data_IF_492189179693
#
_entry.id   IF_492189179693
#
_cell.length_a   1.000
_cell.length_b   1.000
_cell.length_c   1.000
_cell.angle_alpha   90.00
_cell.angle_beta   90.00
_cell.angle_gamma   90.00
#
_symmetry.space_group_name_H-M   'P 1'
#
loop_
_entity.id
_entity.type
_entity.pdbx_description
1 polymer ?
#
# COMPACT_ATOMS: atom_id res chain seq x y z
N UNK A 1 -6.08 18.93 -21.87
CA UNK A 1 -5.68 18.75 -22.98
C UNK A 1 -6.70 17.13 -23.22
N UNK A 2 -7.16 17.28 -24.34
CA UNK A 2 -8.69 16.66 -24.39
C UNK A 2 -9.07 14.74 -24.07
N UNK A 3 -9.74 14.96 -22.94
CA UNK A 3 -9.62 13.71 -22.19
C UNK A 3 -10.62 12.86 -23.10
N UNK A 4 -10.56 11.73 -23.65
CA UNK A 4 -11.25 10.93 -23.76
C UNK A 4 -12.08 9.75 -22.69
N UNK A 5 -13.22 10.45 -22.53
CA UNK A 5 -13.95 9.45 -21.18
C UNK A 5 -13.57 7.88 -21.79
N UNK A 6 -13.29 7.04 -20.36
CA UNK A 6 -13.22 5.97 -20.32
C UNK A 6 -14.27 5.19 -19.75
N UNK A 7 -15.73 4.51 -20.31
CA UNK A 7 -16.72 4.21 -19.59
C UNK A 7 -16.13 3.27 -18.22
N UNK A 8 -17.04 3.54 -17.90
CA UNK A 8 -17.23 1.77 -16.71
C UNK A 8 -17.61 0.94 -17.10
N UNK A 9 -17.44 0.11 -16.54
CA UNK A 9 -17.69 -1.24 -17.03
C UNK A 9 -18.33 -2.51 -15.89
N UNK A 10 -18.99 -3.74 -15.95
CA UNK A 10 -19.13 -4.46 -15.57
C UNK A 10 -17.73 -5.09 -14.90
N UNK A 11 -17.49 -5.33 -13.31
CA UNK A 11 -16.27 -5.77 -12.98
C UNK A 11 -16.55 -7.38 -12.07
N UNK A 12 -16.69 -7.95 -11.25
CA UNK A 12 -16.87 -9.34 -10.67
C UNK A 12 -18.31 -8.50 -9.66
N UNK A 13 -19.15 -8.30 -10.55
CA UNK A 13 -20.52 -8.01 -10.04
C UNK A 13 -20.83 -6.38 -9.68
N UNK A 14 -19.51 -5.62 -9.92
CA UNK A 14 -19.82 -4.19 -9.41
C UNK A 14 -19.82 -3.46 -10.65
N UNK A 15 -21.20 -3.05 -11.29
CA UNK A 15 -21.40 -2.22 -12.89
C UNK A 15 -20.54 -1.04 -12.85
N UNK A 16 -20.33 -0.33 -11.86
CA UNK A 16 -19.31 0.63 -11.78
C UNK A 16 -18.06 0.77 -12.12
N UNK A 17 -17.49 -0.24 -12.17
CA UNK A 17 -16.05 -0.70 -12.54
C UNK A 17 -15.08 -0.03 -13.44
N UNK A 18 -13.90 0.39 -13.14
CA UNK A 18 -13.29 1.13 -13.98
C UNK A 18 -11.77 0.56 -14.73
N UNK A 19 -11.80 -0.16 -15.71
CA UNK A 19 -10.66 -0.91 -16.18
C UNK A 19 -9.75 -0.02 -16.83
N UNK A 20 -8.27 0.04 -16.27
CA UNK A 20 -7.09 0.69 -17.39
C UNK A 20 -6.29 -0.29 -17.73
N UNK A 21 -5.94 0.02 -18.80
CA UNK A 21 -5.11 -1.18 -19.38
C UNK A 21 -3.99 -0.61 -20.45
N UNK A 22 -2.51 -1.26 -20.62
CA UNK A 22 -1.62 -0.61 -21.32
C UNK A 22 -1.63 -2.38 -22.52
N UNK A 23 0.09 -2.21 -23.08
CA UNK A 23 0.19 -3.55 -23.25
C UNK A 23 0.53 -4.58 -22.34
N UNK A 24 1.03 -4.13 -21.36
CA UNK A 24 1.51 -5.25 -20.27
C UNK A 24 0.65 -5.75 -19.30
N UNK A 25 -0.17 -4.38 -18.64
CA UNK A 25 -0.92 -4.97 -17.32
C UNK A 25 -2.66 -4.14 -17.63
N UNK A 26 -3.35 -5.12 -16.52
CA UNK A 26 -4.96 -4.77 -16.60
C UNK A 26 -5.00 -4.55 -15.11
N UNK A 27 -5.88 -3.26 -14.63
CA UNK A 27 -5.84 -2.51 -13.80
C UNK A 27 -7.36 -2.49 -13.53
N UNK A 28 -8.01 -3.36 -12.54
CA UNK A 28 -9.48 -2.66 -12.02
C UNK A 28 -9.54 -2.23 -10.82
N UNK A 29 -10.15 -0.77 -11.08
CA UNK A 29 -10.80 0.00 -9.85
C UNK A 29 -12.19 -0.27 -9.59
N UNK A 30 -12.81 -0.53 -8.34
CA UNK A 30 -14.31 -0.61 -8.22
C UNK A 30 -14.62 1.14 -7.19
N UNK A 31 -15.23 1.63 -7.92
CA UNK A 31 -15.24 3.01 -7.20
C UNK A 31 -16.73 2.66 -6.11
N UNK A 32 -17.37 1.41 -6.61
CA UNK A 32 -18.59 1.71 -5.16
C UNK A 32 -17.52 0.87 -3.66
N UNK A 33 -16.62 0.83 -3.62
CA UNK A 33 -16.05 0.32 -2.68
C UNK A 33 -14.59 0.82 -2.23
N UNK A 34 -13.94 1.71 -3.18
CA UNK A 34 -12.78 2.95 -3.20
C UNK A 34 -11.68 1.78 -3.45
N UNK A 35 -11.57 0.68 -4.21
CA UNK A 35 -10.28 0.01 -3.81
C UNK A 35 -9.89 -0.22 -5.38
N UNK A 36 -8.52 -0.69 -5.82
CA UNK A 36 -7.95 -1.50 -6.49
C UNK A 36 -8.46 -2.74 -6.60
N UNK A 37 -9.04 -3.65 -7.39
CA UNK A 37 -9.66 -5.25 -7.07
C UNK A 37 -8.91 -6.03 -8.28
N UNK A 38 -8.51 -5.16 -9.37
CA UNK A 38 -7.38 -6.28 -9.69
C UNK A 38 -5.75 -5.53 -10.16
N UNK A 39 -4.94 -6.29 -10.37
CA UNK A 39 -3.74 -6.05 -10.77
C UNK A 39 -2.95 -7.10 -11.15
N UNK A 40 -2.92 -7.38 -12.22
CA UNK A 40 -2.33 -8.54 -13.08
C UNK A 40 -1.53 -7.58 -14.54
N UNK A 41 -0.50 -8.48 -14.54
CA UNK A 41 -0.08 -8.76 -16.37
C UNK A 41 -1.26 -8.90 -17.14
N UNK A 42 -1.07 -8.59 -18.64
CA UNK A 42 -2.16 -8.45 -19.49
C UNK A 42 -2.83 -9.77 -19.60
N UNK A 43 -3.94 -10.99 -19.16
CA UNK A 43 -4.62 -12.12 -19.45
C UNK A 43 -3.78 -12.70 -18.26
N UNK A 44 -2.61 -12.53 -17.37
CA UNK A 44 -2.53 -13.04 -15.96
C UNK A 44 -3.67 -13.50 -14.86
N UNK A 45 -3.38 -13.91 -14.19
CA UNK A 45 -3.59 -13.93 -12.69
C UNK A 45 -3.49 -12.71 -11.88
N UNK A 46 -4.91 -12.17 -11.16
CA UNK A 46 -4.44 -11.08 -10.49
C UNK A 46 -3.51 -11.31 -8.97
N UNK A 47 -2.98 -10.29 -9.19
CA UNK A 47 -1.96 -10.40 -7.82
C UNK A 47 -2.43 -10.07 -6.65
N UNK A 48 -3.42 -8.75 -6.20
CA UNK A 48 -3.99 -8.74 -5.30
C UNK A 48 -4.71 -9.72 -4.83
N UNK A 49 -5.00 -9.66 -3.98
CA UNK A 49 -6.03 -10.62 -2.79
C UNK A 49 -7.01 -9.93 -3.15
N UNK A 50 -8.38 -11.36 -3.58
CA UNK A 50 -9.67 -11.05 -3.80
C UNK A 50 -10.65 -11.83 -3.28
N UNK A 51 -11.98 -11.32 -2.36
CA UNK A 51 -12.60 -12.49 -2.22
C UNK A 51 -13.72 -12.70 -2.71
N UNK A 52 -13.94 -13.77 -3.76
CA UNK A 52 -14.64 -14.02 -4.37
C UNK A 52 -16.22 -14.31 -3.87
N UNK A 53 -16.55 -14.19 -2.67
CA UNK A 53 -17.62 -14.48 -1.78
C UNK A 53 -18.05 -12.82 -1.72
N UNK A 54 -17.43 -11.68 -2.07
CA UNK A 54 -17.73 -10.48 -1.80
C UNK A 54 -17.65 -9.33 -3.27
N UNK A 55 -17.78 -10.37 -4.63
CA UNK A 55 -18.47 -10.10 -5.48
C UNK A 55 -19.58 -8.72 -5.47
N UNK A 56 -19.42 -7.83 -5.73
CA UNK A 56 -20.69 -6.90 -6.51
C UNK A 56 -20.93 -6.30 -5.08
N UNK A 57 -20.50 -6.80 -3.53
CA UNK A 57 -21.11 -6.56 -2.77
C UNK A 57 -20.96 -4.82 -2.16
N UNK A 58 -21.67 -3.91 -1.90
CA UNK A 58 -21.73 -2.75 -1.14
C UNK A 58 -22.13 -2.59 0.41
N UNK A 59 -21.40 -2.39 1.04
CA UNK A 59 -21.68 -2.59 2.35
C UNK A 59 -22.62 -1.73 3.35
N UNK A 60 -23.52 -2.27 3.61
CA UNK A 60 -24.92 -1.61 4.50
C UNK A 60 -24.39 -0.98 5.31
N UNK A 61 -24.72 0.50 5.41
CA UNK A 61 -24.41 1.48 6.19
C UNK A 61 -24.92 1.29 7.37
N UNK A 62 -26.15 0.89 7.35
CA UNK A 62 -26.74 -0.07 9.07
C UNK A 62 -26.75 -1.18 9.46
N UNK A 63 -25.46 -1.92 9.12
CA UNK A 63 -24.85 -3.01 9.40
C UNK A 63 -23.90 -2.55 10.98
N UNK A 64 -24.17 -3.89 11.97
CA UNK A 64 -23.14 -3.85 13.33
C UNK A 64 -21.89 -3.91 12.43
N UNK A 65 -21.10 -4.14 11.23
CA UNK A 65 -19.76 -4.67 11.23
C UNK A 65 -19.98 -3.42 9.54
N UNK A 66 -19.77 -2.70 9.44
CA UNK A 66 -19.89 -1.85 7.99
C UNK A 66 -17.81 -2.33 7.27
N UNK A 67 -17.35 -2.96 7.99
CA UNK A 67 -15.75 -2.93 7.45
C UNK A 67 -15.95 -4.55 6.65
N UNK A 68 -16.10 -4.71 5.37
CA UNK A 68 -15.46 -6.01 4.84
C UNK A 68 -14.44 -6.19 4.26
N UNK A 69 -13.61 -7.28 4.75
CA UNK A 69 -11.79 -7.33 4.00
C UNK A 69 -12.11 -8.58 2.60
N UNK A 70 -12.51 -7.18 1.46
CA UNK A 70 -12.80 -7.21 0.70
C UNK A 70 -11.53 -7.99 -0.61
N UNK A 71 -10.36 -7.30 0.15
CA UNK A 71 -8.96 -7.57 -0.33
C UNK A 71 -8.73 -6.41 -1.65
N UNK A 72 -7.35 -6.18 -2.47
CA UNK A 72 -6.99 -5.18 -2.91
C UNK A 72 -6.08 -4.51 -2.44
N UNK A 73 -6.33 -2.72 -3.31
CA UNK A 73 -5.69 -1.75 -2.57
C UNK A 73 -6.27 -0.61 -2.22
N UNK A 74 -6.49 -0.10 -1.09
CA UNK A 74 -6.66 0.92 -0.70
C UNK A 74 -6.11 1.95 0.25
N UNK A 75 -6.87 2.70 0.44
CA UNK A 75 -6.42 4.38 1.69
C UNK A 75 -7.25 4.36 3.06
N UNK A 76 -6.69 4.16 3.79
CA UNK A 76 -6.91 4.91 5.02
C UNK A 76 -6.30 5.67 5.64
N UNK A 77 -7.01 7.30 5.81
CA UNK A 77 -7.28 8.66 6.21
C UNK A 77 -6.65 9.25 7.24
N UNK A 78 -6.34 7.93 8.23
CA UNK A 78 -6.31 8.17 9.70
C UNK A 78 -5.38 6.75 9.94
N UNK A 79 -4.21 7.12 10.97
CA UNK A 79 -3.62 5.63 11.09
C UNK A 79 -4.51 4.87 12.40
N UNK A 80 -4.30 3.63 12.72
CA UNK A 80 -4.99 2.95 13.53
C UNK A 80 -4.87 3.44 14.96
N UNK A 81 -3.42 3.79 15.29
CA UNK A 81 -3.11 4.40 16.65
C UNK A 81 -4.17 5.62 17.08
N UNK A 82 -4.49 6.00 15.70
CA UNK A 82 -5.03 7.38 16.09
C UNK A 82 -6.93 7.16 16.00
N UNK A 83 -7.21 6.11 16.03
CA UNK A 83 -8.86 5.39 15.67
C UNK A 83 -9.46 5.84 17.12
N UNK A 84 -8.63 5.67 17.74
CA UNK A 84 -9.47 6.12 19.50
C UNK A 84 -9.65 7.40 19.92
N UNK A 85 -8.99 8.65 19.29
CA UNK A 85 -9.31 9.84 18.82
C UNK A 85 -11.21 9.81 18.73
N UNK A 86 -12.01 9.17 17.80
CA UNK A 86 -13.03 9.08 17.79
C UNK A 86 -13.79 7.98 17.55
N UNK A 87 -13.91 7.24 18.05
CA UNK A 87 -14.06 5.34 18.45
C UNK A 87 -13.64 5.16 19.36
N UNK A 88 -14.48 4.57 20.21
CA UNK A 88 -14.01 3.62 21.60
C UNK A 88 -13.03 2.58 21.43
N UNK A 89 -12.58 1.97 20.26
CA UNK A 89 -11.63 1.09 19.78
C UNK A 89 -10.83 1.18 18.98
N UNK A 90 -9.24 0.83 18.79
CA UNK A 90 -8.82 0.90 17.55
C UNK A 90 -8.58 -0.83 16.88
N UNK A 91 -9.71 -0.98 16.90
CA UNK A 91 -10.23 -2.44 16.14
C UNK A 91 -11.38 -3.19 16.14
N UNK A 92 -12.46 -3.59 15.18
CA UNK A 92 -12.67 -2.89 14.06
C UNK A 92 -12.39 -1.70 13.37
N UNK A 93 -11.96 -1.58 12.23
CA UNK A 93 -12.57 -0.03 11.56
C UNK A 93 -13.87 0.80 11.89
N UNK A 94 -13.60 1.81 12.98
CA UNK A 94 -14.99 2.23 13.10
C UNK A 94 -15.71 3.42 11.47
N UNK A 95 -16.63 3.72 12.11
CA UNK A 95 -18.08 3.51 10.95
C UNK A 95 -17.41 4.91 9.87
N UNK A 96 -16.88 5.59 10.56
CA UNK A 96 -16.37 6.85 9.76
C UNK A 96 -15.52 6.81 8.62
N UNK A 97 -14.73 5.28 9.11
CA UNK A 97 -13.80 4.75 7.96
C UNK A 97 -14.31 3.86 7.31
N UNK A 98 -15.67 2.81 6.97
CA UNK A 98 -16.22 2.31 7.08
C UNK A 98 -16.48 2.41 5.55
N UNK A 99 -16.58 1.06 4.90
CA UNK A 99 -16.40 1.06 3.10
C UNK A 99 -17.70 2.15 2.38
N UNK A 100 -17.36 2.83 1.59
CA UNK A 100 -18.57 3.66 0.82
C UNK A 100 -18.05 3.71 0.00
N UNK A 101 -19.19 4.33 -1.13
CA UNK A 101 -19.21 4.55 -2.52
C UNK A 101 -17.95 6.03 -3.07
N UNK A 102 -17.43 5.82 -3.50
CA UNK A 102 -16.13 6.72 -4.42
C UNK A 102 -16.67 7.17 -5.53
N UNK A 103 -16.73 8.60 -5.90
CA UNK A 103 -16.68 9.05 -6.94
C UNK A 103 -15.83 9.13 -8.41
N UNK A 104 -16.04 7.86 -9.30
CA UNK A 104 -14.84 7.05 -10.19
C UNK A 104 -15.44 8.08 -11.50
N UNK A 105 -14.06 8.73 -11.68
CA UNK A 105 -14.16 9.36 -13.26
C UNK A 105 -12.31 9.00 -13.94
N UNK A 106 -12.30 8.42 -15.15
CA UNK A 106 -11.49 8.08 -15.48
C UNK A 106 -11.45 8.50 -17.06
N UNK A 107 -10.45 8.42 -17.72
CA UNK A 107 -9.95 9.37 -19.17
C UNK A 107 -8.51 8.61 -19.90
N UNK A 108 -8.56 9.08 -20.72
CA UNK A 108 -7.15 9.04 -21.41
C UNK A 108 -6.93 10.49 -21.57
N UNK A 109 -5.19 10.46 -21.40
CA UNK A 109 -4.59 11.56 -21.25
C UNK A 109 -4.02 11.56 -22.76
N UNK A 110 -3.14 13.25 -22.99
CA UNK A 110 -3.50 13.26 -24.57
C UNK A 110 -2.26 12.55 -25.12
N UNK A 111 -1.45 11.80 -24.13
CA UNK A 111 -0.33 10.96 -24.39
C UNK A 111 -0.30 9.50 -25.10
N UNK A 112 -2.40 9.12 -24.39
CA UNK A 112 -2.15 8.39 -24.81
C UNK A 112 -2.31 7.08 -23.49
N UNK A 113 -1.82 7.39 -22.16
CA UNK A 113 -1.71 6.59 -21.08
C UNK A 113 -3.25 6.89 -20.42
N UNK A 114 -3.53 6.13 -19.57
CA UNK A 114 -5.25 5.79 -19.01
C UNK A 114 -5.12 6.55 -17.60
N UNK A 115 -5.87 6.88 -16.91
CA UNK A 115 -5.96 7.57 -15.75
C UNK A 115 -7.59 7.65 -15.57
N UNK A 116 -7.13 7.50 -13.88
CA UNK A 116 -8.77 7.44 -13.32
C UNK A 116 -8.47 8.25 -11.92
N UNK A 117 -9.62 8.71 -11.50
CA UNK A 117 -9.58 9.76 -10.24
C UNK A 117 -10.64 8.49 -9.49
N UNK A 118 -10.22 8.71 -8.30
CA UNK A 118 -11.34 8.00 -7.01
C UNK A 118 -11.26 9.55 -6.33
N UNK A 119 -12.66 9.74 -6.22
CA UNK A 119 -12.35 11.07 -4.81
C UNK A 119 -14.08 10.13 -4.07
N UNK A 120 -13.87 10.30 -2.32
CA UNK A 120 -14.58 10.40 -1.19
C UNK A 120 -14.52 11.75 -0.23
N UNK A 121 -15.12 11.98 -0.05
CA UNK A 121 -15.77 13.04 1.50
C UNK A 121 -15.79 12.11 2.27
N UNK A 122 -15.14 12.39 3.72
CA UNK A 122 -15.70 12.02 4.92
C UNK A 122 -16.24 13.26 5.47
N UNK A 123 -17.51 12.97 6.25
CA UNK A 123 -18.00 14.20 6.74
C UNK A 123 -17.28 13.63 8.27
N UNK A 124 -18.02 14.09 9.52
CA UNK A 124 -17.73 14.19 11.02
C UNK A 124 -17.62 12.71 11.58
N UNK A 125 -16.44 12.76 11.93
CA UNK A 125 -15.63 13.52 12.62
C UNK A 125 -14.52 14.26 11.97
N UNK A 126 -14.49 13.85 10.85
CA UNK A 126 -12.66 13.94 9.96
C UNK A 126 -12.70 15.18 9.17
N UNK A 127 -14.52 15.81 8.38
CA UNK A 127 -13.93 16.73 7.46
C UNK A 127 -13.49 16.74 6.78
N UNK A 128 -12.82 15.56 6.18
CA UNK A 128 -12.03 15.63 4.37
C UNK A 128 -12.88 15.06 3.24
N UNK A 129 -11.43 15.50 2.14
CA UNK A 129 -11.54 15.26 1.06
C UNK A 129 -10.62 14.14 0.65
N UNK A 130 -10.54 12.80 0.22
CA UNK A 130 -9.78 12.05 -0.27
C UNK A 130 -9.36 11.87 -1.47
N UNK A 131 -8.58 12.29 -2.32
CA UNK A 131 -8.36 11.72 -4.11
C UNK A 131 -7.28 10.55 -4.07
N UNK A 132 -7.20 9.83 -4.67
CA UNK A 132 -6.73 9.04 -5.17
C UNK A 132 -6.45 9.09 -6.74
N UNK A 133 -5.42 9.37 -7.90
CA UNK A 133 -5.13 9.63 -8.97
C UNK A 133 -4.29 8.66 -9.41
N UNK A 134 -4.88 8.04 -10.18
CA UNK A 134 -4.28 7.04 -10.64
C UNK A 134 -3.73 6.89 -11.66
N UNK A 135 -2.34 6.86 -12.72
CA UNK A 135 -2.17 6.91 -13.87
C UNK A 135 -1.23 5.13 -13.60
N UNK A 136 -1.70 4.95 -14.99
CA UNK A 136 -1.09 3.56 -15.76
C UNK A 136 0.12 3.66 -16.55
N UNK A 137 0.98 3.40 -16.22
CA UNK A 137 2.49 3.62 -17.28
C UNK A 137 2.06 3.52 -18.82
N UNK A 138 2.29 3.77 -19.99
CA UNK A 138 1.90 3.33 -21.55
C UNK A 138 2.92 2.70 -22.06
N UNK A 139 3.50 2.32 -20.71
CA UNK A 139 5.15 1.67 -21.76
C UNK A 139 5.47 0.63 -20.43
N UNK A 140 5.80 0.67 -19.54
CA UNK A 140 6.16 0.23 -18.13
C UNK A 140 5.08 -0.52 -17.36
N UNK A 141 5.18 -1.75 -16.97
CA UNK A 141 4.54 -2.46 -15.42
C UNK A 141 4.71 -1.46 -14.19
N UNK A 142 3.79 -0.47 -14.76
CA UNK A 142 3.99 0.80 -13.48
C UNK A 142 2.44 1.75 -12.81
N UNK A 143 1.85 1.64 -12.20
CA UNK A 143 0.72 2.63 -11.63
C UNK A 143 1.65 3.74 -11.07
N UNK A 144 1.41 4.75 -11.38
CA UNK A 144 1.74 5.96 -10.53
C UNK A 144 -0.48 6.49 -9.92
N UNK A 145 -0.20 6.48 -8.31
CA UNK A 145 -1.21 7.05 -7.33
C UNK A 145 -0.85 8.36 -7.00
N UNK A 146 -1.14 9.24 -7.28
CA UNK A 146 -1.03 10.58 -6.31
C UNK A 146 -1.84 10.47 -5.56
N UNK A 147 -2.02 10.27 -4.12
CA UNK A 147 -2.60 10.35 -2.98
C UNK A 147 -2.91 12.09 -2.16
N UNK A 148 -4.13 12.66 -1.89
CA UNK A 148 -4.12 13.80 -1.72
C UNK A 148 -5.19 13.68 -0.68
N UNK A 149 -5.19 14.07 0.87
CA UNK A 149 -6.20 14.42 1.83
C UNK A 149 -6.26 15.64 1.70
N UNK A 150 -7.65 16.67 1.88
CA UNK A 150 -7.93 18.05 1.76
C UNK A 150 -8.83 18.24 3.33
N UNK A 151 -8.37 19.06 4.33
CA UNK A 151 -9.11 19.49 5.53
C UNK A 151 -10.06 20.31 4.59
N UNK A 152 -11.89 19.89 4.83
CA UNK A 152 -12.65 20.76 4.49
C UNK A 152 -13.34 21.47 5.87
N UNK A 153 -13.25 20.76 6.98
CA UNK A 153 -13.56 22.65 8.33
C UNK A 153 -12.94 21.35 9.04
N UNK A 154 -12.98 22.20 10.60
CA UNK A 154 -12.30 22.14 11.48
C UNK A 154 -12.63 20.49 12.00
N UNK A 155 -10.95 20.20 12.67
CA UNK A 155 -11.03 18.35 13.01
C UNK A 155 -9.76 18.33 13.72
N UNK A 156 -9.82 17.71 15.43
CA UNK A 156 -8.61 17.36 16.15
C UNK A 156 -8.08 15.99 15.71
N UNK A 157 -8.51 15.49 14.95
CA UNK A 157 -8.25 14.16 14.41
C UNK A 157 -6.79 14.51 12.80
N UNK A 158 -5.76 14.36 13.78
CA UNK A 158 -4.42 14.08 12.45
C UNK A 158 -5.07 13.20 11.11
N UNK A 159 -4.48 13.44 10.23
CA UNK A 159 -4.28 12.70 8.88
C UNK A 159 -2.94 11.82 8.60
N UNK A 160 -3.10 10.65 7.92
CA UNK A 160 -2.25 10.21 7.31
C UNK A 160 -2.71 9.52 5.74
N UNK A 161 -1.38 9.45 4.83
CA UNK A 161 -1.96 8.76 3.35
C UNK A 161 -1.36 7.02 3.92
N UNK A 162 -2.47 6.25 4.90
CA UNK A 162 -1.90 4.97 5.41
C UNK A 162 -2.44 4.25 4.08
N UNK A 163 -1.28 3.60 2.91
CA UNK A 163 -1.75 3.02 1.74
C UNK A 163 -1.65 1.39 2.30
N UNK A 164 -2.94 0.55 2.31
CA UNK A 164 -2.59 -0.89 2.00
C UNK A 164 -2.86 -1.35 0.57
N UNK A 165 -2.13 -2.82 0.55
CA UNK A 165 -2.28 -3.42 -0.55
C UNK A 165 -2.27 -5.30 0.32
N UNK A 166 -3.17 -6.06 -0.09
CA UNK A 166 -2.92 -7.04 0.07
C UNK A 166 -2.95 -7.98 -1.20
N UNK A 167 -1.29 -8.30 -0.84
CA UNK A 167 -0.57 -9.33 -2.22
C UNK A 167 -1.75 -10.96 -1.32
N UNK A 168 -1.94 -11.90 -3.28
CA UNK A 168 -2.45 -12.78 -2.71
C UNK A 168 -1.47 -13.95 -2.78
N UNK A 169 -1.24 -14.58 -1.75
CA UNK A 169 0.15 -15.68 -1.71
C UNK A 169 1.14 -15.16 -1.74
N UNK A 170 1.57 -14.02 -1.00
CA UNK A 170 2.89 -13.80 -1.09
C UNK A 170 4.19 -14.51 -0.18
N UNK A 171 5.03 -15.00 -1.04
CA UNK A 171 6.06 -16.02 -0.12
C UNK A 171 7.06 -15.04 0.47
N UNK A 172 7.39 -14.02 0.27
CA UNK A 172 8.36 -13.22 0.71
C UNK A 172 7.99 -11.59 0.73
N UNK A 173 8.36 -10.74 2.18
CA UNK A 173 7.88 -9.09 2.12
C UNK A 173 9.51 -8.63 2.21
N UNK A 174 9.85 -7.45 1.35
CA UNK A 174 11.24 -6.94 1.33
C UNK A 174 11.15 -5.94 1.95
N UNK A 175 11.56 -5.31 3.20
CA UNK A 175 11.41 -3.93 3.97
C UNK A 175 13.29 -3.66 3.89
N UNK A 176 13.05 -2.51 3.80
CA UNK A 176 14.07 -1.25 4.20
C UNK A 176 14.09 -1.50 5.55
N UNK A 177 15.92 -1.20 5.83
CA UNK A 177 16.30 -1.07 7.28
C UNK A 177 17.41 -0.38 6.96
N UNK A 178 17.54 0.75 8.07
CA UNK A 178 18.61 1.60 8.40
C UNK A 178 19.56 1.41 9.16
N UNK A 179 20.59 1.85 9.39
CA UNK A 179 21.65 1.76 10.07
C UNK A 179 21.21 3.00 11.57
N UNK A 180 20.74 4.04 11.62
CA UNK A 180 20.37 4.58 12.31
C UNK A 180 18.94 4.47 12.51
N UNK A 181 18.14 3.39 12.84
CA UNK A 181 17.24 3.48 12.83
C UNK A 181 16.68 2.77 14.12
N UNK A 182 15.66 3.61 15.14
CA UNK A 182 15.55 3.70 16.41
C UNK A 182 14.69 2.25 16.92
N UNK A 183 14.34 1.42 16.01
CA UNK A 183 14.04 0.37 16.58
C UNK A 183 15.87 -0.91 16.11
N UNK A 184 15.56 -1.84 17.10
CA UNK A 184 16.51 -2.59 17.36
C UNK A 184 16.58 -3.68 15.17
N UNK A 185 17.78 -3.60 15.25
CA UNK A 185 17.87 -4.02 13.58
C UNK A 185 16.68 -3.92 12.66
N UNK A 186 16.48 -2.25 13.20
CA UNK A 186 15.75 -1.75 11.86
C UNK A 186 13.98 -2.14 12.06
N UNK A 187 13.82 -3.26 13.21
CA UNK A 187 12.38 -3.79 12.64
C UNK A 187 11.94 -3.84 14.45
N UNK A 188 10.59 -3.63 14.19
CA UNK A 188 10.02 -3.70 15.24
C UNK A 188 8.29 -4.15 14.97
N UNK A 189 7.95 -5.00 16.03
CA UNK A 189 6.46 -6.10 16.01
C UNK A 189 5.71 -4.82 16.53
N UNK A 190 4.58 -4.70 15.63
CA UNK A 190 3.40 -3.87 16.29
C UNK A 190 2.28 -4.76 16.62
N UNK A 191 1.77 -6.07 16.33
CA UNK A 191 1.51 -6.76 16.91
C UNK A 191 1.90 -8.36 17.02
N UNK A 192 1.74 -9.40 18.15
CA UNK A 192 2.55 -10.59 18.02
C UNK A 192 3.98 -10.33 18.42
N UNK A 193 4.55 -11.54 18.44
CA UNK A 193 6.43 -11.78 18.68
C UNK A 193 6.81 -11.33 17.72
N UNK A 194 8.31 -11.10 17.64
CA UNK A 194 9.34 -10.86 16.61
C UNK A 194 9.26 -12.15 16.02
N UNK A 195 9.21 -12.72 14.61
CA UNK A 195 9.67 -13.58 13.77
C UNK A 195 10.51 -14.31 14.62
N UNK A 196 11.16 -15.56 14.20
CA UNK A 196 12.33 -16.60 14.02
C UNK A 196 13.48 -15.86 13.45
N UNK A 197 14.75 -16.43 13.65
CA UNK A 197 15.93 -16.06 12.74
C UNK A 197 15.51 -16.29 11.54
N UNK A 198 14.82 -17.70 11.35
CA UNK A 198 14.74 -18.54 9.97
C UNK A 198 14.23 -17.85 9.09
N UNK A 199 13.45 -16.99 9.45
CA UNK A 199 11.65 -16.50 8.66
C UNK A 199 12.70 -15.13 8.61
N UNK A 200 13.73 -14.45 8.92
CA UNK A 200 14.32 -13.12 8.54
C UNK A 200 15.64 -12.84 7.82
N UNK A 201 15.94 -12.99 6.88
CA UNK A 201 17.36 -13.05 6.13
C UNK A 201 17.65 -11.47 6.20
N UNK A 202 18.78 -11.29 6.94
CA UNK A 202 18.97 -9.88 6.94
C UNK A 202 20.39 -9.44 5.56
N UNK A 203 20.30 -8.73 4.21
CA UNK A 203 20.92 -8.53 3.21
C UNK A 203 21.60 -7.08 3.30
N UNK A 204 22.03 -6.67 4.10
CA UNK A 204 22.76 -4.86 4.36
C UNK A 204 21.47 -4.18 4.79
N UNK A 205 21.31 -3.11 3.89
CA UNK A 205 20.00 -2.21 4.67
C UNK A 205 18.58 -2.71 3.78
N UNK A 206 18.72 -3.77 3.96
CA UNK A 206 16.98 -4.66 3.85
C UNK A 206 17.03 -5.94 4.61
N UNK A 207 16.03 -6.17 4.70
CA UNK A 207 15.61 -7.54 5.52
C UNK A 207 14.25 -8.21 5.17
N UNK A 208 14.34 -9.35 4.56
CA UNK A 208 13.60 -10.25 4.07
C UNK A 208 12.77 -10.84 4.90
N UNK A 209 11.69 -11.42 4.81
CA UNK A 209 10.48 -11.79 6.12
C UNK A 209 10.11 -13.41 4.99
N UNK A 210 9.97 -13.83 5.35
CA UNK A 210 9.50 -15.59 4.82
C UNK A 210 8.08 -15.69 5.70
N UNK A 211 6.76 -15.68 4.64
CA UNK A 211 5.55 -15.77 5.09
C UNK A 211 4.68 -17.50 5.50
N UNK A 212 5.82 -18.14 5.47
CA UNK A 212 5.61 -19.59 5.44
C UNK A 212 5.05 -20.27 6.85
N UNK A 213 5.25 -19.50 7.53
CA UNK A 213 4.71 -19.55 9.27
C UNK A 213 4.49 -18.43 9.98
N UNK A 214 3.28 -18.82 11.49
CA UNK A 214 2.98 -17.61 11.95
C UNK A 214 1.94 -16.58 11.74
N UNK A 215 1.78 -15.54 12.42
CA UNK A 215 1.34 -14.49 12.43
C UNK A 215 2.05 -13.24 12.71
N UNK A 216 2.35 -12.10 12.20
CA UNK A 216 3.22 -11.00 12.29
C UNK A 216 2.64 -9.66 11.55
N UNK A 217 3.05 -8.71 12.45
CA UNK A 217 2.60 -7.78 12.00
C UNK A 217 4.38 -6.65 12.04
N UNK A 218 4.61 -6.61 11.18
CA UNK A 218 5.96 -5.34 11.24
C UNK A 218 5.97 -4.50 10.59
N UNK A 219 7.53 -3.67 11.36
CA UNK A 219 7.36 -1.99 10.97
C UNK A 219 8.60 -1.83 10.83
N UNK A 220 8.91 -1.13 9.53
CA UNK A 220 10.83 -0.17 9.57
C UNK A 220 10.06 1.16 9.63
N UNK A 221 11.33 1.80 10.25
CA UNK A 221 11.34 3.24 10.39
C UNK A 221 11.89 4.16 9.40
N UNK A 222 12.94 2.92 8.60
CA UNK A 222 13.27 3.38 7.40
C UNK A 222 13.00 4.41 6.19
N UNK A 223 13.27 6.12 6.13
CA UNK A 223 13.28 7.10 5.55
C UNK A 223 12.62 6.88 4.04
N UNK A 224 13.55 5.99 3.65
CA UNK A 224 13.23 5.34 2.02
C UNK A 224 11.33 4.88 1.65
N UNK A 225 11.00 4.77 2.53
CA UNK A 225 9.28 4.40 1.85
C UNK A 225 9.33 3.48 1.12
N UNK A 226 9.75 2.65 0.66
CA UNK A 226 9.68 1.44 -0.29
C UNK A 226 9.38 -0.01 0.45
N UNK A 227 8.81 -0.93 0.04
CA UNK A 227 7.86 -2.67 0.62
C UNK A 227 7.94 -2.83 -0.68
N UNK A 228 8.26 -4.04 -0.91
CA UNK A 228 7.65 -4.93 -1.54
C UNK A 228 7.92 -6.38 -1.53
N UNK A 229 6.31 -6.93 -2.39
CA UNK A 229 6.08 -8.57 -2.28
C UNK A 229 6.39 -9.61 -2.68
N UNK A 230 7.22 -10.78 -3.08
CA UNK A 230 7.38 -11.63 -4.04
C UNK A 230 6.38 -12.84 -3.90
N UNK A 231 5.12 -12.82 -5.24
CA UNK A 231 4.40 -13.77 -5.56
C UNK A 231 4.87 -14.67 -6.60
N UNK A 232 5.18 -15.69 -6.61
CA UNK A 232 5.55 -16.47 -7.48
C UNK A 232 6.87 -16.30 -8.18
N UNK A 233 6.90 -15.84 -9.57
CA UNK A 233 8.19 -15.04 -10.21
C UNK A 233 7.71 -13.58 -10.56
N UNK A 234 6.84 -12.81 -9.69
CA UNK A 234 6.47 -11.37 -9.70
C UNK A 234 6.76 -10.96 -8.58
N UNK A 235 7.88 -9.71 -8.55
CA UNK A 235 7.78 -8.87 -7.57
C UNK A 235 6.75 -7.97 -7.95
N UNK A 236 6.06 -7.18 -6.29
CA UNK A 236 5.51 -6.04 -6.64
C UNK A 236 5.76 -5.00 -5.68
N UNK A 237 6.57 -4.41 -6.32
CA UNK A 237 7.11 -3.05 -5.30
C UNK A 237 6.08 -1.30 -5.25
N UNK A 238 6.21 -1.26 -3.71
CA UNK A 238 5.79 0.27 -3.63
C UNK A 238 6.72 0.79 -3.15
N UNK A 239 6.22 2.27 -3.85
CA UNK A 239 7.34 3.41 -2.78
C UNK A 239 6.31 5.04 -2.97
N UNK A 240 6.45 5.22 -1.94
CA UNK A 240 5.81 6.50 -1.32
C UNK A 240 6.93 7.77 -1.12
N UNK A 241 6.93 8.39 -1.96
CA UNK A 241 7.36 9.87 -1.90
C UNK A 241 6.48 10.78 -1.99
N UNK A 242 6.69 11.96 -0.92
CA UNK A 242 5.45 13.10 -0.24
C UNK A 242 6.67 13.68 0.56
N UNK A 243 5.66 15.29 1.13
CA UNK A 243 5.94 16.11 1.43
C UNK A 243 6.27 16.31 3.30
N UNK A 244 6.30 15.53 3.56
CA UNK A 244 6.42 15.18 4.53
C UNK A 244 7.62 14.04 5.04
N UNK A 245 8.17 13.76 4.20
CA UNK A 245 9.06 13.12 4.58
C UNK A 245 10.50 12.86 5.66
N UNK A 246 10.27 13.70 6.48
CA UNK A 246 10.67 14.42 7.89
C UNK A 246 9.90 14.39 9.49
N UNK A 247 8.58 14.63 8.81
CA UNK A 247 7.55 14.42 10.07
C UNK A 247 7.33 13.45 11.12
N UNK A 248 6.11 13.36 12.00
CA UNK A 248 6.00 12.47 12.21
C UNK A 248 5.05 11.68 12.31
N UNK A 249 5.61 10.19 12.33
CA UNK A 249 4.93 8.83 11.65
C UNK A 249 4.56 8.00 12.71
N UNK A 250 3.35 7.22 12.29
CA UNK A 250 2.58 6.85 13.06
C UNK A 250 3.46 5.77 13.61
N UNK A 251 2.68 4.74 14.76
CA UNK A 251 3.78 3.55 15.06
C UNK A 251 4.72 3.57 15.91
N UNK A 252 5.29 4.85 15.90
CA UNK A 252 6.83 5.12 17.10
C UNK A 252 7.90 5.53 15.46
N UNK A 253 7.54 6.08 14.42
CA UNK A 253 8.60 6.09 13.81
C UNK A 253 8.05 5.66 12.36
N UNK A 254 7.05 4.24 12.09
CA UNK A 254 7.12 3.56 10.84
C UNK A 254 6.70 4.33 9.52
N UNK A 255 7.15 3.78 8.31
CA UNK A 255 6.99 4.07 6.82
C UNK A 255 6.59 3.20 6.25
N UNK A 256 6.80 2.01 6.65
CA UNK A 256 6.27 0.95 5.93
C UNK A 256 6.25 -0.08 7.26
N UNK A 257 4.98 -0.85 6.73
CA UNK A 257 4.48 -1.82 7.54
C UNK A 257 3.91 -3.24 6.57
N UNK A 258 4.17 -4.58 7.18
CA UNK A 258 3.98 -5.48 7.04
C UNK A 258 2.91 -6.34 7.77
N UNK A 259 1.66 -7.19 7.51
CA UNK A 259 0.86 -7.88 8.30
C UNK A 259 0.68 -9.06 7.47
N UNK A 260 1.16 -9.98 8.12
CA UNK A 260 0.99 -11.55 7.16
C UNK A 260 0.47 -12.85 8.48
N UNK A 261 -0.30 -13.76 7.98
CA UNK A 261 -1.03 -14.92 8.42
C UNK A 261 -0.80 -15.67 7.73
N UNK A 262 0.40 -17.02 7.95
CA UNK A 262 0.00 -18.26 7.08
C UNK A 262 -1.29 -18.75 7.29
N UNK A 263 -1.87 -18.81 8.34
CA UNK A 263 -3.64 -19.62 7.53
C UNK A 263 -4.35 -18.23 6.83
N UNK A 264 -4.07 -17.28 5.79
CA UNK A 264 -4.67 -16.49 5.35
C UNK A 264 -3.92 -16.51 3.50
N UNK A 265 -4.93 -16.73 2.80
CA UNK A 265 -4.18 -16.60 1.26
C UNK A 265 -3.58 -14.92 0.96
N UNK A 266 -2.74 -14.15 1.98
CA UNK A 266 -2.33 -12.92 1.74
C UNK A 266 -1.86 -12.67 2.50
N UNK A 267 -0.91 -11.42 2.01
CA UNK A 267 0.12 -10.62 3.03
C UNK A 267 -0.40 -9.14 2.90
N UNK A 268 -0.25 -8.42 3.73
CA UNK A 268 -0.40 -6.81 3.26
C UNK A 268 0.75 -6.23 3.33
N UNK A 269 0.68 -5.48 2.48
CA UNK A 269 2.53 -4.19 2.45
C UNK A 269 1.96 -3.36 2.38
N UNK A 270 2.29 -1.97 3.32
CA UNK A 270 1.75 -1.08 3.34
C UNK A 270 2.60 0.10 3.47
N UNK A 271 2.14 1.00 2.95
CA UNK A 271 3.06 2.59 3.40
C UNK A 271 2.30 3.73 3.96
N UNK A 272 2.76 4.47 4.35
CA UNK A 272 2.65 5.63 5.61
C UNK A 272 3.03 6.78 5.24
N UNK A 273 2.58 7.95 5.27
CA UNK A 273 3.25 9.05 5.27
C UNK A 273 3.24 9.65 6.81
N UNK A 274 4.12 10.74 7.24
CA UNK A 274 3.95 11.10 8.65
C UNK A 274 2.80 11.73 8.77
N UNK A 275 2.06 11.94 9.77
CA UNK A 275 0.48 12.62 10.23
C UNK A 275 0.68 14.02 10.56
N UNK A 276 -0.62 14.57 9.60
CA UNK A 276 -0.02 16.12 9.67
C UNK A 276 -1.95 16.47 10.72
N UNK A 277 -1.96 17.18 11.49
CA UNK A 277 -2.76 17.75 11.88
C UNK A 277 -2.69 19.44 10.84
N UNK A 278 -4.14 18.93 9.70
CA UNK A 278 -4.56 20.14 8.93
C UNK A 278 -5.16 20.95 9.50
N UNK A 279 -5.02 22.15 9.42
CA UNK A 279 -5.78 23.56 9.30
C UNK A 279 -6.99 23.31 8.35
N UNK A 280 -7.86 23.73 7.77
CA UNK A 280 -9.06 24.36 7.21
C UNK A 280 -8.14 24.71 5.80
N UNK A 281 -8.51 24.01 4.55
CA UNK A 281 -7.88 24.14 3.19
C UNK A 281 -6.71 23.61 3.26
N UNK A 282 -6.03 23.61 4.14
CA UNK A 282 -4.40 22.85 3.97
C UNK A 282 -4.40 21.37 3.12
N UNK A 283 -3.45 20.56 3.08
CA UNK A 283 -3.55 19.23 2.43
C UNK A 283 -2.00 18.33 3.00
N UNK A 284 -2.28 17.13 2.63
CA UNK A 284 -1.18 15.98 2.65
C UNK A 284 -1.40 15.42 1.46
N UNK A 285 -0.20 15.14 0.74
CA UNK A 285 -0.26 14.35 -0.28
C UNK A 285 1.03 13.62 -0.46
N UNK A 286 1.29 12.43 -1.09
CA UNK A 286 2.12 11.84 -1.94
C UNK A 286 2.06 11.61 -3.35
N UNK A 287 3.55 10.39 -4.04
CA UNK A 287 3.26 10.00 -4.85
C UNK A 287 3.62 8.35 -4.59
N UNK A 288 2.35 7.59 -4.73
CA UNK A 288 3.02 6.05 -4.27
C UNK A 288 2.94 5.46 -5.84
N UNK A 289 4.39 4.57 -6.13
CA UNK A 289 4.77 3.80 -7.54
C UNK A 289 4.80 2.22 -7.15
N UNK A 290 3.50 1.91 -8.00
CA UNK A 290 3.45 0.22 -7.76
C UNK A 290 4.04 -0.46 -9.08
N UNK A 291 5.03 -0.69 -8.88
CA UNK A 291 5.66 -1.35 -9.83
C UNK A 291 5.59 -3.01 -9.75
N UNK A 292 5.42 -3.84 -11.03
CA UNK A 292 5.12 -4.97 -10.81
C UNK A 292 6.09 -5.62 -12.16
N UNK A 293 7.17 -6.59 -11.40
CA UNK A 293 8.70 -6.82 -12.55
C UNK A 293 8.49 -8.42 -12.29
N UNK A 294 8.66 -9.08 -13.31
CA UNK A 294 9.30 -10.23 -13.22
C UNK A 294 10.71 -10.53 -12.81
N UNK A 295 10.63 -11.56 -11.86
CA UNK A 295 11.92 -12.01 -10.99
C UNK A 295 12.88 -13.29 -12.42
N UNK A 296 14.18 -13.26 -11.59
CA UNK A 296 14.93 -14.48 -12.30
C UNK A 296 14.42 -15.94 -11.65
N UNK A 297 15.37 -16.42 -12.13
CA UNK A 297 15.35 -17.84 -11.16
C UNK A 297 15.49 -18.23 -9.30
N UNK A 298 16.99 -17.31 -9.52
CA UNK A 298 17.53 -17.33 -8.17
C UNK A 298 16.67 -15.80 -7.61
N UNK A 299 15.90 -16.67 -6.89
CA UNK A 299 14.88 -15.77 -5.80
C UNK A 299 15.54 -15.75 -4.37
N UNK A 300 17.25 -16.15 -4.13
CA UNK A 300 17.95 -16.12 -2.66
C UNK A 300 17.18 -14.81 -1.99
N UNK A 301 17.39 -14.71 -0.79
CA UNK A 301 16.70 -13.00 -0.19
C UNK A 301 17.57 -12.16 -0.63
N UNK A 302 18.75 -12.55 -0.59
CA UNK A 302 19.62 -11.29 -0.78
C UNK A 302 19.67 -10.41 -2.39
N UNK A 303 19.66 -11.58 -3.24
CA UNK A 303 19.20 -11.26 -4.62
C UNK A 303 18.02 -11.00 -4.80
N UNK A 304 16.70 -10.92 -4.17
CA UNK A 304 15.43 -10.59 -4.07
C UNK A 304 15.67 -9.11 -3.15
N UNK A 305 16.48 -9.05 -2.22
CA UNK A 305 16.56 -7.79 -2.17
C UNK A 305 17.55 -6.46 -2.93
N UNK A 306 18.44 -7.38 -3.21
CA UNK A 306 19.08 -6.30 -4.40
C UNK A 306 18.11 -5.73 -5.44
N UNK A 307 17.76 -6.90 -6.42
CA UNK A 307 16.75 -5.93 -7.05
C UNK A 307 15.78 -5.31 -6.81
N UNK A 308 15.01 -5.26 -5.52
CA UNK A 308 14.32 -4.06 -5.03
C UNK A 308 14.92 -3.12 -5.23
N UNK A 309 16.09 -2.75 -4.68
CA UNK A 309 17.06 -2.02 -4.86
C UNK A 309 17.17 -1.48 -6.16
N UNK A 310 17.83 -2.12 -6.76
CA UNK A 310 18.07 -1.49 -8.47
C UNK A 310 17.16 -0.70 -8.66
N UNK A 311 15.36 -1.45 -8.60
CA UNK A 311 13.97 -0.98 -9.02
C UNK A 311 14.11 0.66 -8.14
N UNK A 312 14.20 0.36 -7.31
CA UNK A 312 14.12 1.85 -6.44
C UNK A 312 15.23 2.56 -6.41
N UNK A 313 15.99 2.47 -7.33
CA UNK A 313 17.00 3.50 -7.94
C UNK A 313 18.12 3.80 -6.50
N UNK A 314 18.16 2.64 -5.43
CA UNK A 314 18.89 2.65 -4.13
C UNK A 314 20.61 2.23 -4.49
N UNK A 315 21.42 2.57 -4.48
CA UNK A 315 22.98 2.07 -4.72
C UNK A 315 23.27 1.02 -3.21
N UNK A 316 24.14 0.35 -3.75
CA UNK A 316 24.25 -1.19 -2.75
C UNK A 316 25.26 -0.31 -1.54
N UNK A 317 24.92 -1.01 -0.37
CA UNK A 317 25.65 -0.27 0.69
C UNK A 317 27.11 -0.34 0.59
N UNK A 318 28.18 -0.06 0.73
CA UNK A 318 28.88 0.00 1.43
C UNK A 318 29.40 -1.40 1.62
N UNK A 319 30.49 -2.54 0.77
CA UNK A 319 31.05 -3.27 1.16
C UNK A 319 31.55 -3.46 2.69
N UNK A 320 31.07 -4.11 3.35
CA UNK A 320 31.89 -3.83 4.80
C UNK A 320 33.33 -4.14 4.58
N UNK A 321 34.55 -3.11 4.78
CA UNK A 321 35.56 -3.89 5.07
C UNK A 321 35.51 -5.01 5.62
N UNK A 322 36.66 -5.75 5.02
CA UNK A 322 36.94 -7.01 6.42
C UNK A 322 37.57 -6.78 7.21
N UNK A 323 37.02 -6.96 8.11
CA UNK A 323 37.45 -6.25 10.01
C UNK A 323 38.75 -7.47 10.23
N UNK A 324 39.57 -6.99 10.09
CA UNK A 324 41.84 -7.37 10.03
C UNK A 324 41.14 -8.18 11.29
N UNK A 325 41.14 -9.46 11.65
CA UNK A 325 41.46 -10.47 12.73
C UNK A 325 43.20 -9.52 12.88
N UNK A 326 43.06 -8.85 14.33
CA UNK A 326 44.46 -8.61 15.08
C UNK A 326 44.82 -9.83 15.74
N UNK A 327 46.24 -10.67 14.99
CA UNK A 327 46.75 -11.44 15.43
C UNK A 327 47.35 -11.18 17.47
#
# INVERSE_FOLDING_TARGET
>A
MPVAPLSAVEYEGWTNAIVLKNPILEVALAPSVGRVVKLSFKGGENLLRFDSGMRGTIPDPSAAQTWLNIGGDWLWPVAQSSWTLFAERDWPPPEALAEAEWIGTAWKDANGAQSCLLTREYGEPLHIRVNRLFKLDKEAARISIRQRIERLDDSEIPVTLWNITQVAGAEKVVLPVDEGSAFKSGLQPLMFDMPGDEQLARCGDAVVYNTSSGEHKLCSDSKRGWIAALKGDVLIVEQARGDTANGTYPDGGCTVEMYSNSGLDYTEIETLSAEAPLDKGESLQNMLTVDIVPVGADRSDCVLAAQVRDLVGEKPPAAESPVAKDE
#
